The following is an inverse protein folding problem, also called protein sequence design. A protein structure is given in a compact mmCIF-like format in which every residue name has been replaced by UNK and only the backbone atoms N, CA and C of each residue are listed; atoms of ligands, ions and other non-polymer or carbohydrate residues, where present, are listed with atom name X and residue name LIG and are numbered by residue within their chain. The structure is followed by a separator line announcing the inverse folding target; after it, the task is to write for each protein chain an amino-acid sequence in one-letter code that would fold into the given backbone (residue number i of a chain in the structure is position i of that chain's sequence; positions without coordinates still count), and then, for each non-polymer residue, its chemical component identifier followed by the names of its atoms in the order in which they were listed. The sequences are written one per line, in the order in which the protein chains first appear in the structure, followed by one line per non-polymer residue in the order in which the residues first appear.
data_IF_836258386097
#
_entry.id   IF_836258386097
#
_cell.length_a   1.000
_cell.length_b   1.000
_cell.length_c   1.000
_cell.angle_alpha   90.00
_cell.angle_beta   90.00
_cell.angle_gamma   90.00
#
_symmetry.space_group_name_H-M   'P 1'
#
loop_
_entity.id
_entity.type
_entity.pdbx_description
1 polymer ?
#
# COMPACT_ATOMS: atom_id res chain seq x y z
N UNK A 1 17.32 -13.83 1.40
CA UNK A 1 16.54 -13.01 0.18
C UNK A 1 15.28 -12.94 0.50
N UNK A 2 15.14 -11.48 0.37
CA UNK A 2 13.50 -11.28 0.92
C UNK A 2 12.49 -11.86 -0.82
N UNK A 3 11.14 -12.32 -0.16
CA UNK A 3 9.89 -12.52 -0.62
C UNK A 3 9.33 -12.49 -0.40
N UNK A 4 8.51 -11.70 -2.01
CA UNK A 4 7.59 -10.63 -2.14
C UNK A 4 6.79 -11.17 -2.70
N UNK A 5 5.48 -11.11 -2.53
CA UNK A 5 4.35 -11.84 -2.71
C UNK A 5 3.27 -10.46 -3.36
N UNK A 6 3.09 -10.29 -4.83
CA UNK A 6 1.96 -9.53 -5.51
C UNK A 6 0.84 -9.79 -5.59
N UNK A 7 -0.25 -9.59 -4.93
CA UNK A 7 -1.67 -10.20 -5.14
C UNK A 7 -2.22 -9.47 -5.91
N UNK A 8 -2.87 -9.77 -7.48
CA UNK A 8 -2.98 -8.96 -8.03
C UNK A 8 -4.84 -9.47 -8.71
N UNK A 9 -5.66 -8.85 -8.89
CA UNK A 9 -7.23 -8.91 -8.51
C UNK A 9 -7.39 -10.25 -10.11
N UNK A 10 -6.51 -9.71 -11.05
CA UNK A 10 -6.57 -10.43 -12.24
C UNK A 10 -5.16 -10.98 -12.59
N UNK A 11 -5.48 -12.51 -13.38
CA UNK A 11 -4.07 -13.23 -13.66
C UNK A 11 -3.32 -12.35 -14.50
N UNK A 12 -2.61 -11.52 -14.28
CA UNK A 12 -1.58 -10.55 -15.16
C UNK A 12 0.11 -11.13 -14.95
N UNK A 13 0.38 -10.51 -16.04
CA UNK A 13 2.17 -10.68 -15.48
C UNK A 13 2.39 -9.60 -14.94
N UNK A 14 3.43 -9.83 -13.69
CA UNK A 14 4.16 -8.80 -13.00
C UNK A 14 4.04 -7.60 -13.17
N UNK A 15 3.79 -6.18 -13.03
CA UNK A 15 4.12 -4.95 -13.38
C UNK A 15 6.11 -4.80 -13.60
N UNK A 16 6.65 -3.90 -14.04
CA UNK A 16 7.36 -3.63 -13.96
C UNK A 16 8.43 -3.49 -13.19
N UNK A 17 7.55 -2.56 -12.15
CA UNK A 17 7.89 -1.90 -10.77
C UNK A 17 8.35 -3.31 -9.77
N UNK A 18 7.61 -4.30 -9.70
CA UNK A 18 7.85 -5.44 -9.21
C UNK A 18 9.07 -6.44 -9.58
N UNK A 19 8.93 -6.23 -11.06
CA UNK A 19 9.67 -7.14 -11.73
C UNK A 19 11.73 -6.88 -11.28
N UNK A 20 11.92 -5.30 -11.67
CA UNK A 20 12.86 -4.69 -11.27
C UNK A 20 13.23 -5.10 -9.43
N UNK A 21 13.00 -5.52 -8.79
CA UNK A 21 12.98 -5.53 -7.63
C UNK A 21 13.84 -7.21 -7.58
N UNK A 22 13.68 -8.25 -8.59
CA UNK A 22 14.60 -9.13 -8.85
C UNK A 22 15.78 -8.45 -8.97
N UNK A 23 16.35 -7.84 -9.58
CA UNK A 23 17.68 -7.05 -9.53
C UNK A 23 18.23 -6.60 -8.67
N UNK A 24 17.37 -6.38 -7.46
CA UNK A 24 17.87 -6.05 -6.40
C UNK A 24 17.91 -7.24 -5.14
N UNK A 25 17.97 -8.46 -5.90
CA UNK A 25 18.05 -9.39 -4.64
C UNK A 25 16.54 -10.37 -4.19
N UNK A 26 15.66 -9.79 -4.97
CA UNK A 26 14.45 -10.56 -4.00
C UNK A 26 13.56 -11.34 -4.99
N UNK A 27 13.13 -12.34 -4.41
CA UNK A 27 11.98 -13.48 -5.16
C UNK A 27 10.95 -12.75 -4.70
N UNK A 28 10.06 -12.73 -6.11
CA UNK A 28 9.13 -12.01 -6.53
C UNK A 28 8.14 -12.75 -7.30
N UNK A 29 6.80 -12.80 -6.28
CA UNK A 29 5.78 -14.05 -7.35
C UNK A 29 4.75 -13.56 -7.19
N UNK A 30 3.96 -13.23 -8.22
CA UNK A 30 2.62 -12.48 -8.92
C UNK A 30 1.40 -14.04 -8.76
N UNK A 31 0.39 -13.47 -7.72
CA UNK A 31 -0.93 -14.41 -7.90
C UNK A 31 -2.01 -13.70 -7.79
N UNK A 32 -3.44 -14.62 -8.05
CA UNK A 32 -4.57 -14.20 -7.42
C UNK A 32 -4.61 -14.77 -5.49
N UNK A 33 -6.00 -13.36 -4.94
CA UNK A 33 -5.76 -13.75 -3.93
C UNK A 33 -6.37 -15.07 -3.67
N UNK A 34 -7.04 -15.92 -4.53
CA UNK A 34 -7.31 -17.02 -4.47
C UNK A 34 -6.50 -18.41 -4.75
N UNK A 35 -5.33 -18.11 -5.33
CA UNK A 35 -3.90 -19.21 -5.12
C UNK A 35 -3.43 -18.91 -4.03
N UNK A 36 -3.22 -18.09 -3.05
CA UNK A 36 -2.69 -18.12 -2.09
C UNK A 36 -2.68 -19.15 -0.93
N UNK A 37 -1.83 -20.17 -1.05
CA UNK A 37 -1.70 -21.23 -0.19
C UNK A 37 -0.99 -21.08 0.86
N UNK A 38 -0.79 -21.76 1.97
CA UNK A 38 0.02 -21.56 3.46
C UNK A 38 1.37 -22.13 2.93
N UNK A 39 2.07 -22.33 2.29
CA UNK A 39 3.24 -22.31 1.87
C UNK A 39 3.81 -21.33 1.02
N UNK A 40 2.98 -20.66 0.25
CA UNK A 40 3.02 -19.10 -0.02
C UNK A 40 3.62 -18.39 1.50
N UNK A 41 2.39 -18.24 2.28
CA UNK A 41 2.55 -17.06 3.64
C UNK A 41 3.96 -17.93 4.43
N UNK A 42 4.21 -19.10 4.22
CA UNK A 42 5.68 -19.32 4.96
C UNK A 42 6.51 -19.22 4.48
N UNK A 43 6.97 -18.98 2.91
CA UNK A 43 8.25 -18.32 2.16
C UNK A 43 8.57 -17.17 2.24
N UNK A 44 6.72 -16.35 2.13
CA UNK A 44 6.95 -14.78 2.43
C UNK A 44 7.38 -14.05 3.18
N UNK A 45 8.17 -12.57 2.87
CA UNK A 45 8.16 -11.36 4.24
C UNK A 45 7.37 -10.64 4.02
N UNK A 46 6.91 -10.05 2.81
CA UNK A 46 5.83 -8.85 2.13
C UNK A 46 5.05 -9.61 0.98
N UNK A 47 3.79 -9.46 1.67
CA UNK A 47 2.81 -9.20 0.83
C UNK A 47 2.16 -8.05 0.56
N UNK A 48 2.25 -7.77 -0.96
CA UNK A 48 1.56 -6.21 -1.88
C UNK A 48 0.36 -6.87 -1.91
N UNK A 49 -0.94 -5.96 -1.47
CA UNK A 49 -2.14 -6.81 -2.42
C UNK A 49 -2.31 -4.95 -3.14
N UNK A 50 -2.69 -5.77 -4.43
CA UNK A 50 -2.81 -4.38 -5.46
C UNK A 50 -4.56 -3.84 -5.33
N UNK A 51 -4.72 -2.69 -5.57
CA UNK A 51 -6.28 -2.12 -5.72
C UNK A 51 -6.98 -3.02 -6.23
N UNK A 52 -8.28 -3.15 -6.03
CA UNK A 52 -9.68 -3.73 -6.13
C UNK A 52 -9.66 -5.17 -5.82
N UNK A 53 -8.85 -5.87 -4.59
CA UNK A 53 -8.48 -6.83 -4.50
C UNK A 53 -9.88 -7.42 -3.43
N UNK A 54 -10.19 -8.52 -4.41
CA UNK A 54 -11.66 -9.33 -3.81
C UNK A 54 -11.60 -9.35 -2.09
N UNK A 55 -12.19 -8.48 -1.56
CA UNK A 55 -11.96 -8.26 0.16
C UNK A 55 -13.13 -9.25 0.59
N UNK A 56 -13.90 -9.64 0.01
CA UNK A 56 -14.90 -10.84 0.64
C UNK A 56 -14.22 -12.04 0.89
N UNK A 57 -13.41 -12.67 -0.46
CA UNK A 57 -12.32 -13.49 -0.73
C UNK A 57 -11.44 -13.19 0.51
N UNK A 58 -10.99 -12.12 0.82
CA UNK A 58 -9.54 -11.64 1.85
C UNK A 58 -10.24 -12.09 3.61
N UNK A 59 -11.45 -11.59 3.73
CA UNK A 59 -11.99 -11.62 4.84
C UNK A 59 -12.41 -12.84 5.25
N UNK A 60 -12.15 -14.38 4.13
CA UNK A 60 -12.66 -15.77 4.63
C UNK A 60 -11.20 -16.24 4.86
N UNK A 61 -10.01 -15.80 4.45
CA UNK A 61 -8.70 -15.77 4.97
C UNK A 61 -8.12 -15.08 6.04
N UNK A 62 -8.78 -14.26 6.50
CA UNK A 62 -8.22 -13.34 7.67
C UNK A 62 -7.27 -13.88 8.39
N UNK A 63 -7.85 -14.76 9.23
CA UNK A 63 -7.30 -16.00 10.19
C UNK A 63 -5.38 -16.12 9.61
N UNK A 64 -5.27 -16.76 8.91
CA UNK A 64 -4.28 -16.98 7.77
C UNK A 64 -3.70 -15.93 7.75
N UNK A 65 -4.00 -14.49 7.00
CA UNK A 65 -3.06 -13.53 7.12
C UNK A 65 -2.86 -12.91 8.04
N UNK A 66 -3.41 -12.73 9.44
CA UNK A 66 -3.32 -12.32 10.86
C UNK A 66 -1.88 -13.17 11.71
N UNK A 67 -2.28 -14.61 11.00
CA UNK A 67 -0.97 -15.39 11.90
C UNK A 67 0.21 -15.17 10.90
N UNK A 68 0.29 -14.54 9.53
CA UNK A 68 1.38 -14.26 8.51
C UNK A 68 2.06 -12.66 9.06
N UNK A 69 1.44 -11.61 9.85
CA UNK A 69 1.19 -10.58 10.15
C UNK A 69 1.84 -10.91 11.97
N UNK A 70 1.96 -11.70 12.13
CA UNK A 70 2.12 -11.83 14.14
C UNK A 70 3.11 -12.39 14.13
N UNK A 71 3.77 -13.14 12.87
CA UNK A 71 4.97 -13.75 12.57
C UNK A 71 6.12 -12.98 12.32
N UNK A 72 5.75 -11.52 12.17
CA UNK A 72 6.72 -10.90 11.55
C UNK A 72 6.53 -10.29 9.87
N UNK A 73 5.75 -11.07 9.16
CA UNK A 73 5.45 -11.09 8.15
C UNK A 73 5.17 -9.57 7.70
N UNK A 74 5.36 -8.66 6.30
CA UNK A 74 4.59 -7.61 6.49
C UNK A 74 3.62 -7.38 5.24
N UNK A 75 2.49 -5.96 4.91
CA UNK A 75 1.97 -6.01 4.30
C UNK A 75 1.81 -4.31 3.70
N UNK A 76 1.66 -4.43 2.51
CA UNK A 76 1.84 -3.15 1.34
C UNK A 76 0.50 -3.46 0.77
N UNK A 77 -0.42 -2.22 1.15
CA UNK A 77 -2.52 -2.28 1.15
C UNK A 77 -2.68 -1.75 0.36
N UNK A 78 -3.14 -1.46 -0.96
CA UNK A 78 -3.33 -0.06 -1.32
C UNK A 78 -5.06 -0.29 -1.86
N UNK A 79 -5.99 -0.14 -1.26
CA UNK A 79 -7.54 -0.29 -1.39
C UNK A 79 -8.46 0.85 -0.73
N UNK A 80 -9.23 0.92 -1.29
CA UNK A 80 -10.80 1.38 -0.67
C UNK A 80 -11.52 0.26 0.19
N UNK A 81 -11.07 0.36 1.40
CA UNK A 81 -11.84 -0.63 2.37
C UNK A 81 -13.06 -0.34 2.29
N UNK A 82 -13.66 -1.15 1.39
CA UNK A 82 -15.35 -1.46 1.65
C UNK A 82 -15.95 -2.13 2.69
N UNK A 83 -15.43 -3.65 2.32
CA UNK A 83 -15.30 -4.25 3.98
C UNK A 83 -14.02 -4.63 4.63
N UNK A 84 -14.47 -4.93 5.95
CA UNK A 84 -13.21 -5.02 6.89
C UNK A 84 -12.32 -6.30 7.01
N UNK A 85 -11.75 -6.77 6.03
CA UNK A 85 -11.32 -7.68 6.09
C UNK A 85 -10.13 -7.78 6.81
N UNK A 86 -9.64 -7.09 7.47
CA UNK A 86 -8.72 -7.26 8.91
C UNK A 86 -9.18 -5.93 9.88
N UNK A 87 -9.00 -6.74 10.70
CA UNK A 87 -9.22 -6.12 12.06
C UNK A 87 -8.87 -4.59 12.13
N UNK A 88 -7.87 -4.28 11.94
CA UNK A 88 -7.43 -3.19 12.28
C UNK A 88 -7.62 -2.05 10.92
N UNK A 89 -8.38 -2.42 10.12
CA UNK A 89 -8.63 -1.16 8.34
C UNK A 89 -10.11 -1.29 9.06
N UNK A 90 -9.98 0.30 9.02
CA UNK A 90 -11.14 0.88 8.98
C UNK A 90 -11.87 1.22 7.31
N UNK A 91 -13.26 1.57 7.24
CA UNK A 91 -13.81 1.44 6.18
C UNK A 91 -13.12 2.95 5.05
N UNK A 92 -13.18 2.70 4.13
CA UNK A 92 -13.24 4.22 3.22
C UNK A 92 -13.83 4.99 2.73
N UNK A 93 -13.48 6.62 3.55
CA UNK A 93 -14.17 7.51 3.82
C UNK A 93 -13.88 8.81 2.70
N UNK A 94 -14.73 9.19 1.71
CA UNK A 94 -14.72 10.27 1.03
C UNK A 94 -14.22 11.57 1.47
N UNK A 95 -13.45 12.30 1.23
CA UNK A 95 -12.97 13.80 1.16
C UNK A 95 -13.98 14.79 0.48
N UNK A 96 -14.70 15.80 0.59
CA UNK A 96 -15.39 16.33 -0.37
C UNK A 96 -14.05 17.04 -1.48
N UNK A 97 -14.93 17.55 -2.07
CA UNK A 97 -13.99 17.65 -3.77
C UNK A 97 -14.15 19.03 -4.04
N UNK A 98 -14.13 19.69 -3.34
CA UNK A 98 -14.54 21.19 -3.15
C UNK A 98 -14.00 21.71 -1.89
N UNK A 99 -12.58 22.77 -1.69
CA UNK A 99 -12.28 23.25 -2.89
C UNK A 99 -11.65 22.38 -3.67
N UNK A 100 -10.82 22.00 -4.85
CA UNK A 100 -10.30 21.05 -5.21
C UNK A 100 -8.75 20.70 -4.64
N UNK A 101 -8.17 21.24 -4.02
CA UNK A 101 -7.26 21.29 -2.73
C UNK A 101 -7.05 20.43 -1.79
N UNK A 102 -8.70 20.00 -1.63
CA UNK A 102 -8.52 19.11 -0.54
C UNK A 102 -8.08 17.48 -1.27
N UNK A 103 -8.15 17.48 -2.56
CA UNK A 103 -7.46 15.99 -2.93
C UNK A 103 -6.05 16.38 -3.38
N UNK A 104 -5.39 17.54 -3.05
CA UNK A 104 -4.00 17.37 -3.10
C UNK A 104 -3.53 17.11 -2.10
N UNK A 105 -2.33 16.07 -2.46
CA UNK A 105 -1.87 14.92 -1.28
C UNK A 105 -0.40 15.97 -0.68
N UNK A 106 -0.57 16.13 0.70
CA UNK A 106 0.63 17.11 1.11
C UNK A 106 1.15 15.48 2.21
N UNK A 107 2.97 15.95 1.90
CA UNK A 107 3.32 14.99 3.13
C UNK A 107 3.09 15.78 4.48
N UNK A 108 2.92 14.38 4.86
CA UNK A 108 3.19 14.71 6.65
C UNK A 108 4.78 13.81 7.74
N UNK A 109 4.83 12.90 7.78
CA UNK A 109 5.81 12.18 7.67
C UNK A 109 6.17 11.00 7.11
N UNK A 110 6.76 11.44 5.74
CA UNK A 110 6.83 10.54 4.51
C UNK A 110 8.21 9.43 5.25
N UNK A 111 9.23 10.09 5.74
CA UNK A 111 10.12 9.55 6.15
C UNK A 111 10.99 8.63 4.93
N UNK A 112 11.43 7.52 5.07
CA UNK A 112 12.11 6.57 3.73
C UNK A 112 11.26 5.93 3.25
N UNK A 113 9.81 6.15 3.43
CA UNK A 113 8.90 5.43 2.71
C UNK A 113 8.59 6.22 1.21
N UNK A 114 8.71 7.82 0.95
CA UNK A 114 8.13 8.71 0.25
C UNK A 114 9.25 9.66 0.67
N UNK A 115 10.36 9.91 1.68
CA UNK A 115 11.10 11.12 1.65
C UNK A 115 11.68 11.79 -0.20
N UNK A 116 11.82 11.03 -0.99
CA UNK A 116 12.60 11.11 -1.85
C UNK A 116 11.55 11.71 -3.03
N UNK A 117 10.43 11.84 -3.02
CA UNK A 117 9.13 12.12 -3.90
C UNK A 117 8.90 13.01 -3.82
N UNK A 118 8.82 13.74 -5.30
CA UNK A 118 7.67 15.03 -5.25
C UNK A 118 6.35 15.06 -5.37
N UNK A 119 6.01 15.00 -3.84
CA UNK A 119 4.22 15.19 -4.32
C UNK A 119 3.56 15.93 -5.14
N UNK A 120 4.42 17.24 -5.48
CA UNK A 120 3.47 17.62 -6.84
C UNK A 120 3.22 16.85 -7.85
N UNK A 121 4.01 15.81 -7.75
CA UNK A 121 3.47 14.91 -9.31
C UNK A 121 2.42 13.66 -8.95
N UNK A 122 1.45 13.79 -7.72
CA UNK A 122 0.79 13.13 -7.27
C UNK A 122 -0.72 13.92 -7.14
N UNK A 123 -0.53 15.02 -7.66
CA UNK A 123 -1.82 15.72 -7.58
C UNK A 123 -2.58 15.76 -8.63
N UNK A 124 -2.01 15.28 -10.02
CA UNK A 124 -2.24 14.93 -11.18
C UNK A 124 -1.62 13.87 -11.64
N UNK A 125 -2.41 12.74 -12.48
CA UNK A 125 -2.03 11.74 -12.91
C UNK A 125 -2.68 11.85 -14.17
N UNK A 126 -2.30 11.31 -15.69
CA UNK A 126 -3.21 11.67 -16.77
C UNK A 126 -4.34 12.38 -16.68
N UNK A 127 -4.00 13.57 -16.49
CA UNK A 127 -5.35 14.57 -16.65
C UNK A 127 -6.21 14.64 -15.84
N UNK A 128 -5.85 13.55 -14.64
CA UNK A 128 -6.82 13.29 -13.61
C UNK A 128 -6.23 13.58 -12.25
N UNK A 129 -6.84 15.33 -11.38
CA UNK A 129 -6.99 15.46 -10.42
C UNK A 129 -7.49 14.23 -9.57
N UNK A 130 -6.91 14.15 -7.93
CA UNK A 130 -7.21 13.01 -7.30
C UNK A 130 -7.32 11.10 -7.57
N UNK A 131 -6.71 11.15 -8.77
CA UNK A 131 -5.84 9.82 -9.17
C UNK A 131 -5.50 8.87 -7.99
N UNK A 132 -4.71 9.81 -7.64
CA UNK A 132 -3.87 9.08 -6.10
C UNK A 132 -4.99 8.76 -5.03
N UNK A 133 -5.67 9.82 -4.41
CA UNK A 133 -6.37 9.19 -3.29
C UNK A 133 -8.01 10.64 -3.35
N UNK A 134 -8.87 10.07 -3.01
CA UNK A 134 -9.72 10.93 -2.60
C UNK A 134 -10.68 10.33 -1.68
N UNK A 135 -10.27 9.74 -0.78
CA UNK A 135 -10.11 10.15 0.15
C UNK A 135 -9.24 9.05 1.30
N UNK A 136 -9.63 8.72 2.28
CA UNK A 136 -8.69 8.07 3.67
C UNK A 136 -9.71 6.93 4.41
N UNK A 137 -8.66 6.33 4.80
CA UNK A 137 -8.94 5.46 5.68
C UNK A 137 -8.62 5.52 6.93
N UNK A 138 -9.52 5.53 8.19
CA UNK A 138 -8.83 5.85 9.65
C UNK A 138 -7.70 4.74 10.11
N UNK A 139 -6.52 5.49 10.74
CA UNK A 139 -5.45 4.40 11.00
C UNK A 139 -5.80 3.29 12.06
N UNK A 140 -4.86 2.43 12.34
CA UNK A 140 -4.67 1.88 13.89
C UNK A 140 -4.47 3.23 14.49
N UNK A 141 -4.84 3.05 16.41
CA UNK A 141 -3.92 3.81 17.23
C UNK A 141 -2.42 3.23 16.86
N UNK A 142 -1.53 4.63 17.33
CA UNK A 142 -0.50 4.34 17.24
C UNK A 142 0.54 4.69 15.86
N UNK A 143 -0.50 3.90 14.47
CA UNK A 143 -0.10 4.70 13.53
C UNK A 143 0.72 5.85 13.20
N UNK A 144 2.14 5.92 12.42
CA UNK A 144 2.50 7.18 11.36
C UNK A 144 2.10 7.35 10.37
N UNK A 145 1.41 8.47 10.37
CA UNK A 145 0.70 8.87 8.64
C UNK A 145 1.67 10.06 7.89
N UNK A 146 2.06 8.90 6.76
CA UNK A 146 3.08 9.65 6.02
C UNK A 146 2.66 10.99 4.88
N UNK A 147 1.57 10.50 4.42
CA UNK A 147 1.03 11.46 3.42
C UNK A 147 -0.43 11.79 3.74
N UNK A 148 -1.26 13.50 4.00
CA UNK A 148 -2.34 13.62 4.24
C UNK A 148 -3.04 14.06 2.44
N UNK A 149 -4.59 14.08 2.97
CA UNK A 149 -5.39 14.51 2.01
C UNK A 149 -6.61 15.25 2.87
N UNK A 150 -7.50 15.92 2.17
CA UNK A 150 -8.54 17.19 3.22
C UNK A 150 -8.34 18.18 3.41
N UNK A 151 -9.19 19.04 3.77
CA UNK A 151 -9.05 20.48 4.33
C UNK A 151 -7.62 20.95 4.95
N UNK A 152 -6.72 21.65 5.36
CA UNK A 152 -5.68 21.93 5.90
C UNK A 152 -6.26 22.39 7.23
N UNK A 153 -7.23 22.40 8.05
CA UNK A 153 -7.54 22.78 8.84
C UNK A 153 -8.17 21.39 9.49
N UNK A 154 -8.49 20.54 9.06
CA UNK A 154 -9.04 18.84 9.12
C UNK A 154 -8.20 17.73 8.30
N UNK A 155 -7.06 17.74 8.46
CA UNK A 155 -6.03 16.84 7.55
C UNK A 155 -6.36 15.69 7.48
N UNK A 156 -6.47 14.19 6.64
CA UNK A 156 -6.39 12.95 6.80
C UNK A 156 -5.48 11.86 6.40
N UNK A 157 -5.39 10.57 6.56
CA UNK A 157 -3.94 10.44 6.56
C UNK A 157 -4.58 9.02 5.27
N UNK A 158 -4.14 9.56 4.20
CA UNK A 158 -4.32 8.38 2.99
C UNK A 158 -3.36 7.67 2.68
N UNK A 159 -1.98 8.06 3.36
CA UNK A 159 -0.79 7.03 3.65
C UNK A 159 -0.49 7.02 5.30
N UNK A 160 -0.75 5.36 5.58
CA UNK A 160 -0.06 5.48 6.98
C UNK A 160 1.03 4.10 7.11
N UNK A 161 2.15 4.00 8.20
CA UNK A 161 2.26 2.90 8.39
C UNK A 161 2.48 2.21 9.81
N UNK A 162 1.68 1.19 9.87
CA UNK A 162 1.45 0.54 11.48
C UNK A 162 2.33 -0.19 11.77
N UNK A 163 3.10 -0.53 12.75
CA UNK A 163 3.81 -1.80 13.37
C UNK A 163 2.63 -2.56 14.44
N UNK A 164 2.37 -3.76 13.12
CA UNK A 164 1.59 -4.39 14.65
C UNK A 164 2.10 -4.86 15.48
N UNK A 165 1.72 -4.85 17.44
CA UNK A 165 2.27 -5.27 17.91
C UNK A 165 2.78 -6.71 18.45
N UNK A 166 3.99 -6.88 18.14
CA UNK A 166 4.85 -8.23 18.42
C UNK A 166 4.81 -8.97 17.04
N UNK A 167 4.52 -8.01 16.07
CA UNK A 167 4.51 -8.61 15.05
C UNK A 167 5.11 -7.91 13.41
N UNK A 168 4.65 -8.23 12.22
CA UNK A 168 5.49 -7.08 11.00
C UNK A 168 4.65 -5.76 11.13
N UNK A 169 4.72 -5.36 9.87
CA UNK A 169 4.53 -4.02 9.45
C UNK A 169 3.32 -3.81 8.43
N UNK A 170 2.76 -3.21 8.45
CA UNK A 170 1.51 -2.88 7.89
C UNK A 170 1.80 -0.92 6.97
N UNK A 171 1.81 -0.91 5.48
CA UNK A 171 2.19 0.51 5.06
C UNK A 171 0.57 -0.31 4.53
N UNK A 172 -0.05 1.02 4.42
CA UNK A 172 -1.43 1.19 3.93
C UNK A 172 -1.73 2.15 3.02
N UNK A 173 -2.19 2.31 2.02
CA UNK A 173 -2.64 3.70 0.86
C UNK A 173 -4.10 3.53 0.84
N UNK A 174 -5.07 4.35 0.87
CA UNK A 174 -6.43 4.62 0.39
C UNK A 174 -6.58 4.94 -0.74
N UNK A 175 -5.89 4.21 -1.74
CA UNK A 175 -6.14 4.66 -3.06
C UNK A 175 -5.79 3.68 -4.13
N UNK A 176 -5.42 4.33 -5.17
CA UNK A 176 -5.17 3.29 -6.47
C UNK A 176 -3.49 2.90 -6.28
N UNK A 177 -3.42 1.68 -7.05
CA UNK A 177 -1.92 0.91 -6.91
C UNK A 177 -0.95 1.98 -6.20
N UNK A 178 0.31 2.03 -5.49
CA UNK A 178 0.89 3.16 -5.55
C UNK A 178 2.18 2.65 -6.63
N UNK A 179 2.45 1.18 -7.36
CA UNK A 179 3.08 1.19 -8.38
C UNK A 179 3.12 1.82 -9.65
N UNK A 180 1.73 2.71 -10.18
CA UNK A 180 1.63 3.45 -10.93
C UNK A 180 2.07 4.31 -10.97
N UNK A 181 2.26 5.32 -9.43
CA UNK A 181 3.01 6.45 -9.22
C UNK A 181 4.46 5.80 -9.62
N UNK A 182 5.09 5.06 -9.46
CA UNK A 182 6.56 4.75 -9.59
C UNK A 182 7.13 5.01 -10.82
N UNK A 183 6.59 5.05 -12.21
CA UNK A 183 6.64 4.68 -13.53
C UNK A 183 7.14 5.49 -13.96
N UNK A 184 7.83 6.71 -13.63
CA UNK A 184 8.24 7.45 -15.04
C UNK A 184 9.68 7.48 -15.47
N UNK A 185 10.27 7.20 -16.72
CA UNK A 185 10.76 6.69 -17.08
C UNK A 185 12.20 7.38 -17.07
N UNK A 186 13.12 6.02 -16.23
CA UNK A 186 14.69 7.34 -15.54
C UNK A 186 14.77 7.64 -14.75
N UNK A 187 13.45 7.51 -14.02
CA UNK A 187 13.49 8.09 -12.51
C UNK A 187 13.72 6.58 -11.67
N UNK A 188 14.55 5.99 -11.02
CA UNK A 188 15.38 5.03 -10.39
C UNK A 188 16.20 5.72 -9.17
N UNK A 189 15.95 5.20 -7.98
CA UNK A 189 14.63 3.92 -7.45
C UNK A 189 13.73 4.67 -7.50
N UNK A 190 12.73 3.91 -7.96
CA UNK A 190 11.16 4.23 -7.92
C UNK A 190 10.69 4.38 -6.61
N UNK A 191 8.86 4.76 -6.35
CA UNK A 191 8.37 4.38 -5.39
C UNK A 191 8.29 2.66 -4.78
N UNK A 192 7.98 2.63 -5.51
CA UNK A 192 8.05 0.81 -5.09
C UNK A 192 9.12 0.24 -4.29
N UNK A 193 10.20 0.47 -4.93
CA UNK A 193 11.32 0.12 -4.05
C UNK A 193 11.39 0.72 -2.87
N UNK A 194 11.25 2.26 -3.13
CA UNK A 194 11.60 2.68 -1.68
C UNK A 194 10.93 2.05 -0.31
N UNK A 195 9.49 2.11 -0.96
CA UNK A 195 8.16 1.11 0.05
C UNK A 195 8.83 0.00 0.87
N UNK A 196 8.71 -1.08 -0.64
CA UNK A 196 9.39 -2.09 -0.42
C UNK A 196 10.56 -2.30 0.72
N UNK A 197 12.00 -1.42 0.36
CA UNK A 197 13.08 -1.43 0.60
C UNK A 197 12.77 -1.00 2.50
N UNK A 198 12.04 0.07 3.11
CA UNK A 198 11.67 0.60 3.96
C UNK A 198 10.80 -0.28 4.68
N UNK A 199 9.72 -1.21 4.37
CA UNK A 199 9.06 -1.86 5.21
C UNK A 199 9.45 -3.31 5.66
N UNK A 200 10.70 -3.80 5.23
CA UNK A 200 11.55 -4.44 5.64
C UNK A 200 12.50 -4.16 6.14
N UNK A 201 13.00 -2.71 6.05
CA UNK A 201 13.96 -2.17 6.77
C UNK A 201 13.77 -2.40 8.54
N UNK A 202 14.41 -2.49 9.64
CA UNK A 202 14.51 -2.53 11.03
C UNK A 202 14.57 -1.09 11.38
#
# INVERSE_FOLDING_TARGET
MTHLIVLTPEKRSLQQPFRSMIAFGWTVEGMQPYDLEDRHLAAADVIYFCFMSDQIYLATIQDRLMTFLQRGGHFVINDHVVIQWLPFLNRFQTVPPRPFTNWMIRPHEPGAYFGRMDFSTFHVHDGVLGQYSRGYSEPPPGAQWLCMIGPEDDPKPVDWVWRYPGGGRVLFHAGHDLYKHSSRPGQEPNLTHDILRAIVAD
#
